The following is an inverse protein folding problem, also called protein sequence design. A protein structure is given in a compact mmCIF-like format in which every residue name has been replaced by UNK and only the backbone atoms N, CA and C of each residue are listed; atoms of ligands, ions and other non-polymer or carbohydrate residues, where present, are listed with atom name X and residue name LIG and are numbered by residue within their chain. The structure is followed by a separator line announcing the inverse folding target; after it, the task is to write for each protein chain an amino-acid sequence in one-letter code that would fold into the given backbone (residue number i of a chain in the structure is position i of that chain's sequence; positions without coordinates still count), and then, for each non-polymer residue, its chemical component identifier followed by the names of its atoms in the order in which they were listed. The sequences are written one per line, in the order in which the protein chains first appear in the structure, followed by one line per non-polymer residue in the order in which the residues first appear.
data_IF_482731708633
#
_entry.id   IF_482731708633
#
_cell.length_a   1.000
_cell.length_b   1.000
_cell.length_c   1.000
_cell.angle_alpha   90.00
_cell.angle_beta   90.00
_cell.angle_gamma   90.00
#
_symmetry.space_group_name_H-M   'P 1'
#
loop_
_entity.id
_entity.type
_entity.pdbx_description
1 polymer ?
#
# COMPACT_ATOMS: atom_id res chain seq x y z
N UNK A 1 -6.13 7.65 -19.78
CA UNK A 1 -5.88 6.26 -18.93
C UNK A 1 -6.59 6.84 -17.60
N UNK A 2 -7.81 5.62 -17.22
CA UNK A 2 -8.24 6.05 -16.07
C UNK A 2 -7.32 5.16 -14.95
N UNK A 3 -7.45 6.14 -13.72
CA UNK A 3 -6.72 5.59 -12.83
C UNK A 3 -7.54 5.72 -11.34
N UNK A 4 -7.21 4.72 -10.74
CA UNK A 4 -7.65 4.71 -8.94
C UNK A 4 -7.03 4.98 -7.85
N UNK A 5 -6.83 6.07 -7.25
CA UNK A 5 -6.19 5.91 -5.92
C UNK A 5 -6.35 5.16 -5.12
N UNK A 6 -5.76 4.72 -4.52
CA UNK A 6 -5.63 3.83 -3.33
C UNK A 6 -5.15 3.77 -2.04
N UNK A 7 -5.12 3.61 -0.84
CA UNK A 7 -4.06 3.44 0.21
C UNK A 7 -3.76 2.28 0.66
N UNK A 8 -1.93 2.55 0.77
CA UNK A 8 -1.57 1.85 0.34
C UNK A 8 -1.50 0.69 2.08
N UNK A 9 -2.20 -0.55 2.48
CA UNK A 9 -2.25 -1.00 4.00
C UNK A 9 -0.54 -1.29 4.42
N UNK A 10 -0.29 -1.60 3.54
CA UNK A 10 1.74 -1.69 4.17
C UNK A 10 2.06 -0.79 4.53
N UNK A 11 1.83 0.68 3.84
CA UNK A 11 2.56 2.11 4.18
C UNK A 11 1.88 3.11 4.50
N UNK A 12 0.60 3.37 4.42
CA UNK A 12 -0.43 4.12 4.50
C UNK A 12 -0.08 5.27 3.31
N UNK A 13 0.64 5.10 2.47
CA UNK A 13 0.80 5.99 1.51
C UNK A 13 -0.23 6.02 0.21
N UNK A 14 -1.00 6.71 -0.59
CA UNK A 14 -1.82 7.15 -1.70
C UNK A 14 -0.71 6.80 -2.79
N UNK A 15 -1.62 5.51 -3.25
CA UNK A 15 -0.75 5.08 -4.97
C UNK A 15 -1.37 4.99 -5.91
N UNK A 16 -1.87 5.12 -7.13
CA UNK A 16 -2.93 5.08 -8.32
C UNK A 16 -2.26 3.33 -8.83
N UNK A 17 -3.30 2.91 -9.09
CA UNK A 17 -3.38 1.58 -9.59
C UNK A 17 -4.40 2.22 -10.92
N UNK A 18 -4.51 1.32 -12.23
CA UNK A 18 -5.05 0.91 -13.20
C UNK A 18 -6.36 0.76 -13.09
N UNK A 19 -7.55 1.45 -13.93
CA UNK A 19 -8.76 0.86 -13.41
C UNK A 19 -9.08 -0.20 -13.60
N UNK A 20 -8.98 -0.34 -14.92
CA UNK A 20 -8.91 -2.14 -15.14
C UNK A 20 -8.23 -3.05 -14.40
N UNK A 21 -6.87 -2.66 -13.93
CA UNK A 21 -6.55 -3.53 -12.70
C UNK A 21 -7.57 -3.97 -11.52
N UNK A 22 -7.93 -2.33 -10.84
CA UNK A 22 -8.68 -2.53 -10.13
C UNK A 22 -9.95 -3.45 -9.86
N UNK A 23 -10.55 -3.18 -11.21
CA UNK A 23 -12.20 -3.97 -11.69
C UNK A 23 -11.93 -5.60 -12.22
N UNK A 24 -10.30 -5.66 -12.32
CA UNK A 24 -10.31 -7.30 -12.40
C UNK A 24 -10.29 -7.61 -10.82
N UNK A 25 -9.70 -7.11 -9.66
CA UNK A 25 -9.64 -7.59 -8.66
C UNK A 25 -10.96 -7.36 -8.00
N UNK A 26 -12.05 -6.67 -8.19
CA UNK A 26 -12.90 -6.91 -7.51
C UNK A 26 -14.06 -7.64 -8.38
N UNK A 27 -13.75 -8.03 -9.45
CA UNK A 27 -14.48 -9.21 -10.10
C UNK A 27 -14.56 -10.06 -9.39
N UNK A 28 -13.34 -10.79 -9.12
CA UNK A 28 -12.52 -12.01 -8.35
C UNK A 28 -13.19 -11.66 -7.28
N UNK A 29 -13.85 -10.72 -6.60
CA UNK A 29 -14.31 -10.96 -5.27
C UNK A 29 -13.39 -11.33 -4.41
N UNK A 30 -12.24 -10.39 -4.79
CA UNK A 30 -10.64 -10.93 -3.33
C UNK A 30 -10.91 -9.90 -2.88
N UNK A 31 -11.40 -10.02 -1.31
CA UNK A 31 -10.66 -8.83 -0.02
C UNK A 31 -9.14 -9.01 -0.24
N UNK A 32 -8.36 -8.66 -1.04
CA UNK A 32 -6.66 -8.65 -0.60
C UNK A 32 -6.02 -7.73 -0.40
N UNK A 33 -5.67 -7.54 0.81
CA UNK A 33 -4.16 -6.17 0.81
C UNK A 33 -3.61 -6.02 -0.12
N UNK A 34 -3.77 -4.10 -0.52
CA UNK A 34 -3.85 -3.70 -1.52
C UNK A 34 -1.94 -2.83 -0.86
N UNK A 35 -1.34 -3.02 -2.20
CA UNK A 35 0.09 -2.48 -1.55
C UNK A 35 0.77 -1.66 -3.00
N UNK A 36 1.56 -0.50 -2.69
CA UNK A 36 2.00 0.56 -3.70
C UNK A 36 3.47 -0.31 -3.95
N UNK A 37 3.87 -0.81 -3.44
CA UNK A 37 5.15 -1.77 -3.97
C UNK A 37 5.59 -3.61 -3.39
N UNK A 38 6.11 -4.38 -3.88
CA UNK A 38 6.60 -5.53 -3.68
C UNK A 38 7.28 -5.69 -2.24
N UNK A 39 8.19 -4.44 -1.86
CA UNK A 39 8.02 -4.56 -0.47
C UNK A 39 7.63 -4.55 0.42
N UNK A 40 5.89 -3.69 0.18
CA UNK A 40 4.74 -3.45 1.22
C UNK A 40 4.36 -4.77 0.84
N UNK A 41 4.23 -5.47 0.03
CA UNK A 41 3.72 -6.79 -0.33
C UNK A 41 4.30 -7.87 0.54
N UNK A 42 5.48 -8.25 0.78
CA UNK A 42 6.82 -9.05 1.41
C UNK A 42 5.95 -8.62 3.00
N UNK A 43 6.20 -7.07 3.43
CA UNK A 43 5.99 -7.28 4.89
C UNK A 43 4.99 -6.08 5.34
N UNK A 44 4.04 -6.39 4.92
CA UNK A 44 2.42 -5.49 4.81
C UNK A 44 1.55 -6.51 5.52
N UNK A 45 1.91 -7.58 5.46
CA UNK A 45 1.35 -8.86 6.38
C UNK A 45 1.48 -9.17 7.81
N UNK A 46 2.88 -8.29 8.07
CA UNK A 46 3.21 -8.26 9.54
C UNK A 46 2.76 -6.59 10.14
N UNK A 47 2.22 -6.56 11.48
CA UNK A 47 1.66 -5.60 11.75
C UNK A 47 2.81 -4.94 12.42
N UNK A 48 3.81 -5.54 13.04
CA UNK A 48 5.15 -5.24 13.65
C UNK A 48 6.33 -4.57 12.24
N UNK A 49 6.17 -5.18 11.38
CA UNK A 49 6.87 -4.85 10.45
C UNK A 49 6.00 -3.11 9.82
N UNK A 50 5.07 -3.36 9.69
CA UNK A 50 4.24 -2.30 9.11
C UNK A 50 4.81 -1.24 10.30
N UNK A 51 4.18 -1.20 11.31
CA UNK A 51 4.12 -0.34 12.61
C UNK A 51 5.81 0.32 12.80
N UNK A 52 7.02 -0.10 12.45
CA UNK A 52 8.18 0.38 12.89
C UNK A 52 8.49 0.63 11.36
N UNK A 53 8.32 0.39 9.99
CA UNK A 53 8.24 1.22 8.44
C UNK A 53 7.53 2.34 8.88
N UNK A 54 6.40 2.74 9.53
CA UNK A 54 5.66 4.05 10.04
C UNK A 54 6.74 4.80 11.27
N UNK A 55 6.93 3.85 11.93
CA UNK A 55 7.91 5.11 13.35
C UNK A 55 9.12 5.39 12.57
N UNK A 56 10.03 4.41 11.73
CA UNK A 56 11.05 5.03 11.22
C UNK A 56 11.12 6.14 10.29
N UNK A 57 10.07 5.87 9.51
CA UNK A 57 9.86 7.29 8.55
C UNK A 57 9.23 8.53 9.20
N UNK A 58 8.48 8.34 10.18
CA UNK A 58 8.06 10.00 10.85
C UNK A 58 9.76 10.61 11.63
N UNK A 59 10.26 9.59 12.05
CA UNK A 59 11.54 10.11 12.78
C UNK A 59 12.66 10.54 11.55
N UNK A 60 12.77 9.97 10.07
CA UNK A 60 13.39 10.20 9.13
C UNK A 60 13.22 11.57 8.65
N UNK A 61 11.67 11.84 8.66
CA UNK A 61 10.87 13.08 8.33
C UNK A 61 11.53 14.68 9.24
N UNK A 62 11.91 14.34 10.43
CA UNK A 62 12.52 15.31 11.02
C UNK A 62 13.81 15.77 10.71
N UNK A 63 14.78 15.49 9.53
CA UNK A 63 15.40 16.41 8.73
C UNK A 63 14.85 17.43 7.84
N UNK A 64 14.62 18.74 8.33
CA UNK A 64 14.75 19.53 7.60
C UNK A 64 15.12 21.19 8.28
#
# INVERSE_FOLDING_TARGET
MKTVTLICQGCGRPFSMAQVEYDRILSESMQAPRFCSTQCAFHGWDPQAVWFGRYRRSQGGQKS
#
